data_IF_778505853087
#
_entry.id   IF_778505853087
#
_cell.length_a   1.000
_cell.length_b   1.000
_cell.length_c   1.000
_cell.angle_alpha   90.00
_cell.angle_beta   90.00
_cell.angle_gamma   90.00
#
_symmetry.space_group_name_H-M   'P 1'
#
loop_
_entity.id
_entity.type
_entity.pdbx_description
1 polymer ?
#
# COMPACT_ATOMS: atom_id res chain seq x y z
N UNK A 1 -3.41 -7.43 -12.83
CA UNK A 1 -3.83 -7.35 -11.27
C UNK A 1 -3.16 -7.40 -10.17
N UNK A 2 -2.69 -8.23 -9.67
CA UNK A 2 -1.99 -8.75 -8.29
C UNK A 2 -0.25 -7.89 -8.28
N UNK A 3 -0.17 -6.85 -9.35
CA UNK A 3 0.69 -6.51 -9.51
C UNK A 3 0.47 -4.68 -9.33
N UNK A 4 -0.92 -4.67 -9.75
CA UNK A 4 -1.32 -3.19 -9.90
C UNK A 4 -1.83 -2.28 -8.60
N UNK A 5 -2.62 -3.61 -7.91
CA UNK A 5 -2.74 -3.24 -6.86
C UNK A 5 -1.58 -3.03 -5.40
N UNK A 6 -0.17 -3.94 -6.14
CA UNK A 6 0.69 -3.67 -5.02
C UNK A 6 1.63 -2.34 -5.07
N UNK A 7 1.38 -2.21 -6.54
CA UNK A 7 1.35 -0.46 -6.86
C UNK A 7 0.89 0.41 -6.11
N UNK A 8 -0.64 0.32 -5.90
CA UNK A 8 -0.72 1.12 -5.48
C UNK A 8 -1.21 0.99 -3.42
N UNK A 9 -0.96 0.07 -3.53
CA UNK A 9 -0.32 -0.52 -2.12
C UNK A 9 0.65 0.14 -1.79
N UNK A 10 2.28 0.64 -2.73
CA UNK A 10 2.99 1.12 -2.27
C UNK A 10 2.48 2.77 -2.00
N UNK A 11 1.46 3.49 -2.76
CA UNK A 11 1.36 4.80 -2.42
C UNK A 11 0.64 4.91 -1.00
N UNK A 12 0.41 3.18 -1.04
CA UNK A 12 -1.13 3.54 0.24
C UNK A 12 0.17 3.11 1.77
N UNK A 13 1.23 2.95 1.57
CA UNK A 13 2.10 1.72 2.54
C UNK A 13 3.57 2.86 2.51
N UNK A 14 3.76 3.75 2.31
CA UNK A 14 4.10 4.86 2.78
C UNK A 14 4.07 5.48 4.45
N UNK A 15 3.29 4.86 5.21
CA UNK A 15 2.72 4.46 6.44
C UNK A 15 3.09 3.63 6.99
N UNK A 16 3.87 2.59 6.25
CA UNK A 16 3.91 1.08 7.13
C UNK A 16 5.34 0.92 7.11
N UNK A 17 6.42 1.30 6.87
CA UNK A 17 7.96 1.14 6.97
C UNK A 17 8.09 1.78 8.53
N UNK A 18 7.95 0.68 9.13
CA UNK A 18 8.69 0.37 10.45
C UNK A 18 8.08 -1.08 11.25
N UNK A 19 9.27 -1.81 11.19
CA UNK A 19 9.00 -3.33 12.00
C UNK A 19 9.29 -4.66 11.09
N UNK A 20 9.93 -4.63 9.90
CA UNK A 20 10.37 -5.67 9.60
C UNK A 20 12.14 -5.16 9.85
N UNK A 21 12.84 -5.96 10.19
CA UNK A 21 14.44 -5.59 10.97
C UNK A 21 15.40 -5.51 9.77
N UNK A 22 16.68 -5.08 10.15
CA UNK A 22 17.79 -4.98 9.80
C UNK A 22 18.42 -6.20 9.67
N UNK A 23 19.80 -6.80 8.59
CA UNK A 23 20.74 -7.30 9.28
C UNK A 23 21.88 -6.80 8.61
N UNK A 24 22.93 -6.19 9.74
CA UNK A 24 24.30 -6.72 9.30
C UNK A 24 25.12 -5.41 8.24
N UNK A 25 25.49 -4.31 9.37
CA UNK A 25 26.90 -4.74 9.28
C UNK A 25 27.76 -3.83 8.69
N UNK A 26 28.56 -2.65 9.57
CA UNK A 26 29.82 -1.80 8.89
C UNK A 26 29.72 -0.28 8.45
N UNK A 27 30.81 -0.42 10.39
CA UNK A 27 31.42 1.16 10.78
C UNK A 27 32.61 0.32 9.47
N UNK A 28 33.87 1.93 10.06
CA UNK A 28 34.15 2.75 10.87
C UNK A 28 34.43 4.32 9.84
N UNK A 29 35.00 5.33 11.36
CA UNK A 29 35.73 6.15 10.94
C UNK A 29 35.70 7.45 10.19
N UNK A 30 36.19 8.72 10.20
CA UNK A 30 36.13 9.24 11.28
C UNK A 30 37.82 10.22 10.76
N UNK A 31 36.95 11.60 10.73
CA UNK A 31 38.14 12.43 10.58
C UNK A 31 38.25 13.95 11.17
N UNK A 32 38.48 14.85 11.65
CA UNK A 32 38.00 16.13 11.68
C UNK A 32 39.26 17.21 11.35
N UNK A 33 38.96 18.52 10.82
CA UNK A 33 39.49 19.86 10.62
C UNK A 33 38.40 20.99 10.76
N UNK A 34 39.64 22.10 10.89
CA UNK A 34 39.03 22.92 11.46
C UNK A 34 38.67 24.36 10.65
N UNK A 35 38.20 25.46 10.81
CA UNK A 35 37.66 26.80 10.71
C UNK A 35 38.93 27.56 9.85
N UNK A 36 38.50 28.73 9.24
CA UNK A 36 38.04 30.37 10.10
C UNK A 36 37.31 30.67 9.82
N UNK A 37 36.51 31.70 10.26
CA UNK A 37 35.63 32.81 10.22
C UNK A 37 36.29 33.96 9.32
N UNK A 38 34.95 34.74 8.69
CA UNK A 38 34.94 36.10 8.56
C UNK A 38 33.70 36.69 8.86
N UNK A 39 33.91 38.05 9.89
CA UNK A 39 32.77 38.72 9.92
C UNK A 39 32.37 39.42 9.03
N UNK A 40 31.10 39.99 9.04
CA UNK A 40 30.88 41.31 7.85
C UNK A 40 29.32 41.59 7.82
N UNK A 41 28.71 42.34 8.98
CA UNK A 41 27.60 43.52 8.66
C UNK A 41 26.27 42.76 9.10
N UNK A 42 25.78 43.35 10.23
CA UNK A 42 24.44 43.12 10.23
C UNK A 42 23.28 44.00 9.51
N UNK A 43 22.36 43.80 9.42
CA UNK A 43 20.98 44.48 8.71
C UNK A 43 19.99 44.11 9.54
N UNK A 44 19.84 44.69 10.78
CA UNK A 44 18.08 44.18 11.99
C UNK A 44 17.39 44.43 11.01
N UNK A 45 16.64 42.43 10.20
CA UNK A 45 15.43 42.34 10.45
C UNK A 45 14.76 42.06 11.51
N UNK A 46 13.20 42.75 11.25
CA UNK A 46 12.33 42.61 12.98
C UNK A 46 12.21 41.33 12.86
N UNK A 47 12.72 40.77 13.87
CA UNK A 47 12.39 39.43 14.39
C UNK A 47 10.36 39.30 14.55
N UNK A 48 9.98 38.61 13.77
CA UNK A 48 8.80 38.19 14.19
C UNK A 48 9.27 37.05 14.86
N UNK A 49 8.13 37.02 15.97
CA UNK A 49 8.75 36.22 17.23
C UNK A 49 8.40 34.63 16.33
N UNK A 50 9.91 33.91 16.50
CA UNK A 50 9.39 32.56 16.36
C UNK A 50 8.46 31.87 16.73
N UNK A 51 7.62 31.47 15.44
CA UNK A 51 6.16 30.10 16.35
C UNK A 51 7.24 28.97 16.46
N UNK A 52 6.77 28.94 17.88
CA UNK A 52 7.77 27.89 18.82
C UNK A 52 7.08 26.42 17.93
N UNK A 53 9.12 26.45 17.48
CA UNK A 53 9.13 25.29 16.53
C UNK A 53 8.66 23.85 17.55
N UNK A 54 7.84 23.30 16.78
CA UNK A 54 7.92 21.34 17.18
C UNK A 54 9.00 21.36 17.23
N UNK A 55 9.01 20.46 18.74
CA UNK A 55 9.94 18.97 19.10
C UNK A 55 9.99 18.01 18.16
N UNK A 56 10.77 16.96 18.03
CA UNK A 56 10.88 15.64 16.85
C UNK A 56 9.95 14.57 17.35
N UNK A 57 9.71 14.54 18.87
CA UNK A 57 8.87 13.49 19.61
C UNK A 57 7.09 14.50 19.80
N UNK A 58 7.53 15.38 19.80
CA UNK A 58 5.98 16.21 19.54
C UNK A 58 5.09 16.44 17.82
N UNK A 59 6.19 16.24 17.37
CA UNK A 59 5.74 16.16 15.65
C UNK A 59 5.10 14.58 15.61
N UNK A 60 6.01 13.74 15.58
CA UNK A 60 5.69 12.01 15.53
C UNK A 60 4.47 11.70 16.38
N UNK A 61 4.33 12.55 17.67
CA UNK A 61 2.93 12.16 18.46
C UNK A 61 1.79 12.92 17.84
N UNK A 62 2.16 13.92 17.57
CA UNK A 62 0.51 14.95 16.26
C UNK A 62 0.51 13.74 15.47
N UNK A 63 1.08 12.84 14.40
CA UNK A 63 1.05 12.24 13.58
C UNK A 63 0.25 10.95 14.76
N UNK A 64 0.52 10.57 15.50
CA UNK A 64 -0.10 9.05 15.99
C UNK A 64 -1.15 9.39 16.86
N UNK A 65 -1.28 10.79 17.07
CA UNK A 65 -3.06 11.06 17.40
C UNK A 65 -3.98 11.35 16.37
N UNK A 66 -3.28 11.83 15.36
CA UNK A 66 -4.35 12.30 14.25
C UNK A 66 -4.24 10.59 13.06
N UNK A 67 -3.80 9.43 13.27
CA UNK A 67 -3.70 8.44 13.05
C UNK A 67 -4.91 7.61 13.78
N UNK A 68 -4.44 7.83 15.17
CA UNK A 68 -5.89 7.91 16.30
C UNK A 68 -6.99 7.74 15.90
N UNK A 69 -7.52 9.28 15.05
CA UNK A 69 -8.52 9.92 15.03
C UNK A 69 -8.84 9.42 13.51
N UNK A 70 -8.62 8.97 12.64
CA UNK A 70 -8.64 8.38 11.66
C UNK A 70 -8.51 9.62 10.68
N UNK A 71 -7.19 10.89 10.94
CA UNK A 71 -7.09 11.52 10.17
C UNK A 71 -5.81 11.63 9.20
N UNK A 72 -6.15 11.05 8.35
CA UNK A 72 -5.10 10.84 7.25
C UNK A 72 -3.94 12.32 7.13
N UNK A 73 -4.46 13.72 6.88
CA UNK A 73 -3.87 14.69 6.79
C UNK A 73 -2.81 14.79 7.85
N UNK A 74 -2.87 14.56 9.03
CA UNK A 74 -1.77 14.37 10.20
C UNK A 74 -0.60 13.66 9.20
N UNK A 75 -0.37 13.01 8.41
CA UNK A 75 0.79 12.17 7.93
C UNK A 75 0.97 13.23 6.86
N UNK A 76 -0.01 13.58 6.06
CA UNK A 76 0.18 14.31 5.24
C UNK A 76 0.83 15.87 5.09
N UNK A 77 0.65 16.11 6.85
CA UNK A 77 1.03 17.71 7.09
C UNK A 77 2.49 17.33 8.28
N UNK A 78 2.47 16.18 8.64
CA UNK A 78 4.32 15.56 8.74
C UNK A 78 5.21 15.49 7.65
N UNK A 79 4.85 15.35 6.40
CA UNK A 79 5.87 15.10 5.06
C UNK A 79 6.12 16.58 4.82
N UNK A 80 7.44 16.88 4.69
CA UNK A 80 8.42 18.50 3.84
C UNK A 80 7.36 19.18 2.92
N UNK A 81 7.46 20.29 2.69
CA UNK A 81 7.19 20.64 1.37
C UNK A 81 7.42 20.30 0.22
N UNK A 82 8.53 19.82 0.27
CA UNK A 82 9.58 19.59 -1.23
C UNK A 82 8.85 18.16 -1.18
N UNK A 83 8.43 17.11 -0.34
CA UNK A 83 8.07 15.49 0.00
C UNK A 83 6.39 15.60 -0.96
N UNK A 84 5.52 16.74 -0.07
CA UNK A 84 4.44 16.52 -0.42
C UNK A 84 4.18 16.96 -2.10
N UNK A 85 4.94 17.77 -2.86
CA UNK A 85 5.02 18.20 -4.44
C UNK A 85 5.58 16.83 -4.19
N UNK A 86 6.34 16.22 -4.54
CA UNK A 86 7.29 14.98 -5.42
C UNK A 86 6.22 13.91 -5.17
N UNK A 87 4.75 13.79 -3.92
CA UNK A 87 3.85 12.40 -3.77
C UNK A 87 2.91 13.31 -4.83
N UNK A 88 2.56 14.64 -4.63
CA UNK A 88 1.74 15.27 -5.93
C UNK A 88 1.90 15.06 -7.08
N UNK A 89 3.28 15.54 -7.51
CA UNK A 89 3.75 15.56 -8.96
C UNK A 89 3.37 13.83 -9.36
N UNK A 90 3.98 13.23 -8.77
CA UNK A 90 3.90 11.62 -8.75
C UNK A 90 2.23 11.16 -9.46
N UNK A 91 1.41 11.30 -8.60
CA UNK A 91 -0.25 11.21 -8.71
C UNK A 91 0.25 12.18 -9.69
N UNK A 92 0.08 13.01 -10.45
CA UNK A 92 -0.06 13.82 -11.70
C UNK A 92 0.11 13.22 -12.47
N UNK A 93 1.53 12.91 -12.71
CA UNK A 93 2.15 12.08 -13.72
C UNK A 93 1.26 10.66 -13.72
N UNK A 94 0.99 9.86 -12.86
CA UNK A 94 0.70 8.38 -13.23
C UNK A 94 -1.03 9.01 -13.78
N UNK A 95 -1.17 10.16 -13.31
CA UNK A 95 -3.02 10.60 -13.87
C UNK A 95 -2.24 10.55 -15.78
N UNK A 96 -1.03 11.09 -16.13
CA UNK A 96 -1.26 11.70 -17.49
C UNK A 96 -0.70 10.31 -18.17
N UNK A 97 -0.29 9.22 -17.54
CA UNK A 97 0.26 7.97 -18.35
C UNK A 97 -0.78 6.68 -18.28
N UNK A 98 -1.99 6.71 -17.82
CA UNK A 98 -3.14 6.14 -17.33
C UNK A 98 -3.74 6.07 -18.41
N UNK A 99 -4.44 4.85 -19.21
CA UNK A 99 -5.43 4.80 -20.74
C UNK A 99 -6.97 5.72 -19.57
N UNK A 100 -7.21 6.44 -20.19
CA UNK A 100 -8.64 7.23 -19.73
C UNK A 100 -9.81 6.26 -19.65
N UNK A 101 -9.50 5.58 -20.62
CA UNK A 101 -10.81 4.49 -21.06
C UNK A 101 -11.08 3.65 -20.52
N UNK A 102 -9.61 2.82 -20.45
CA UNK A 102 -9.81 1.67 -19.22
C UNK A 102 -9.50 1.62 -18.34
N UNK A 103 -9.50 2.65 -17.36
CA UNK A 103 -9.42 3.85 -15.86
C UNK A 103 -11.06 3.93 -15.42
N UNK A 104 -11.14 4.97 -16.27
CA UNK A 104 -12.88 5.08 -16.20
C UNK A 104 -14.00 4.00 -16.38
N UNK A 105 -13.76 3.20 -17.39
CA UNK A 105 -14.47 1.67 -17.32
C UNK A 105 -14.71 0.90 -15.84
N UNK A 106 -13.00 0.73 -15.66
CA UNK A 106 -12.90 0.14 -14.65
C UNK A 106 -13.94 1.01 -13.18
N UNK A 107 -13.86 1.77 -13.34
CA UNK A 107 -14.53 2.63 -11.59
C UNK A 107 -16.48 2.34 -12.37
N UNK A 108 -16.40 2.60 -13.59
CA UNK A 108 -18.25 2.60 -13.80
C UNK A 108 -18.68 0.88 -13.30
N UNK A 109 -17.41 0.30 -14.28
CA UNK A 109 -17.79 -1.38 -13.92
C UNK A 109 -18.11 -1.73 -12.06
N UNK A 110 -17.18 -0.89 -11.37
CA UNK A 110 -17.17 -0.99 -9.74
C UNK A 110 -18.09 -0.56 -9.29
N UNK A 111 -18.65 0.70 -9.53
CA UNK A 111 -20.13 1.51 -9.25
C UNK A 111 -21.34 0.60 -9.61
N UNK A 112 -21.51 -0.08 -10.88
CA UNK A 112 -22.09 -1.00 -11.11
C UNK A 112 -22.47 -2.67 -10.18
N UNK A 113 -20.95 -3.04 -9.66
CA UNK A 113 -20.68 -3.72 -8.73
C UNK A 113 -21.48 -3.35 -7.58
N UNK A 114 -20.97 -2.12 -7.09
CA UNK A 114 -21.65 -1.19 -5.83
C UNK A 114 -22.97 -1.40 -5.70
N UNK A 115 -23.74 -1.23 -7.17
CA UNK A 115 -24.60 -1.31 -6.98
C UNK A 115 -25.75 -2.47 -6.45
N UNK A 116 -25.08 -3.62 -7.19
CA UNK A 116 -25.77 -4.85 -7.10
C UNK A 116 -25.41 -5.23 -5.58
N UNK A 117 -24.43 -5.03 -4.81
CA UNK A 117 -24.22 -5.22 -3.38
C UNK A 117 -25.41 -4.56 -2.93
N UNK A 118 -25.53 -3.20 -2.68
CA UNK A 118 -26.54 -3.02 -2.31
C UNK A 118 -28.26 -3.29 -2.65
N UNK A 119 -28.29 -3.83 -3.54
CA UNK A 119 -29.37 -3.81 -4.39
C UNK A 119 -29.83 -5.28 -4.02
N UNK A 120 -28.85 -6.11 -4.51
CA UNK A 120 -29.13 -7.56 -4.44
C UNK A 120 -28.50 -8.21 -2.64
N UNK A 121 -28.20 -7.53 -1.97
CA UNK A 121 -27.93 -7.71 -0.60
C UNK A 121 -28.36 -9.15 -0.12
N UNK A 122 -29.66 -9.21 0.07
CA UNK A 122 -30.48 -10.71 0.40
C UNK A 122 -30.03 -12.10 -0.72
N UNK A 123 -30.04 -11.16 -1.75
CA UNK A 123 -29.68 -12.23 -3.00
C UNK A 123 -28.11 -13.14 -2.58
N UNK A 124 -26.96 -12.13 -2.29
CA UNK A 124 -25.97 -12.33 -2.17
C UNK A 124 -25.82 -12.80 -0.83
N UNK A 125 -26.16 -12.68 0.09
CA UNK A 125 -25.72 -13.09 1.87
C UNK A 125 -26.70 -14.75 1.58
N UNK A 126 -27.54 -15.00 0.80
CA UNK A 126 -27.87 -16.35 0.97
C UNK A 126 -27.25 -17.51 -0.25
N UNK A 127 -26.89 -16.61 -1.05
CA UNK A 127 -25.79 -17.31 -1.88
C UNK A 127 -25.29 -18.25 -1.44
N UNK A 128 -25.23 -19.78 -2.27
CA UNK A 128 -24.32 -20.89 -1.36
C UNK A 128 -23.01 -20.24 -1.62
N UNK A 129 -22.18 -19.83 -2.92
CA UNK A 129 -21.36 -19.19 -3.29
C UNK A 129 -20.65 -18.00 -2.23
N UNK A 130 -21.41 -17.35 -1.34
CA UNK A 130 -20.84 -16.49 -0.60
C UNK A 130 -20.80 -17.44 0.92
N UNK A 131 -21.20 -17.80 1.40
CA UNK A 131 -21.16 -18.75 2.17
C UNK A 131 -19.99 -19.78 2.01
N UNK A 132 -19.26 -20.16 0.88
CA UNK A 132 -18.25 -20.91 0.52
C UNK A 132 -17.30 -19.79 0.55
N UNK A 133 -17.52 -18.79 0.19
CA UNK A 133 -16.09 -17.62 0.06
C UNK A 133 -16.14 -17.12 1.34
N UNK A 134 -17.47 -17.22 2.45
CA UNK A 134 -16.74 -16.83 3.58
C UNK A 134 -16.32 -18.26 4.44
N UNK A 135 -16.30 -18.98 3.96
CA UNK A 135 -15.19 -20.13 5.23
C UNK A 135 -13.97 -20.40 4.43
N UNK A 136 -13.46 -18.99 3.63
CA UNK A 136 -12.08 -18.56 3.87
C UNK A 136 -11.19 -17.82 5.26
N UNK A 137 -10.26 -18.75 5.84
CA UNK A 137 -9.79 -18.54 6.92
C UNK A 137 -9.14 -16.79 7.05
N UNK A 138 -9.40 -16.79 6.50
CA UNK A 138 -8.71 -14.96 6.08
C UNK A 138 -9.50 -13.75 6.57
N UNK A 139 -10.69 -13.95 6.38
CA UNK A 139 -11.97 -13.38 7.19
C UNK A 139 -12.59 -14.12 8.24
N UNK A 140 -12.49 -13.26 9.74
CA UNK A 140 -12.90 -13.59 10.49
C UNK A 140 -14.83 -13.70 10.45
N UNK A 141 -14.66 -15.46 10.84
CA UNK A 141 -16.64 -15.91 10.55
C UNK A 141 -17.35 -14.92 10.64
N UNK A 142 -18.73 -14.27 10.08
CA UNK A 142 -19.65 -13.22 10.61
C UNK A 142 -19.16 -11.78 10.17
N UNK A 143 -18.04 -11.59 10.01
CA UNK A 143 -17.52 -10.12 9.53
C UNK A 143 -17.78 -9.53 8.73
N UNK A 144 -18.38 -10.43 7.71
CA UNK A 144 -19.21 -9.29 6.24
C UNK A 144 -20.54 -8.92 6.09
N UNK A 145 -21.45 -10.27 6.65
CA UNK A 145 -22.51 -10.22 6.90
C UNK A 145 -23.00 -9.34 7.78
N UNK A 146 -22.51 -8.53 8.76
CA UNK A 146 -23.13 -7.94 10.00
C UNK A 146 -22.23 -6.93 9.85
N UNK A 147 -21.27 -6.67 9.15
CA UNK A 147 -21.27 -5.46 8.76
C UNK A 147 -21.23 -5.14 6.72
N UNK A 148 -22.08 -5.66 6.30
CA UNK A 148 -22.18 -5.58 4.52
C UNK A 148 -22.16 -4.31 4.73
N UNK A 149 -23.25 -2.91 5.07
CA UNK A 149 -23.36 -1.91 4.60
C UNK A 149 -22.63 -1.39 4.65
N UNK A 150 -21.09 -1.30 6.14
CA UNK A 150 -20.52 -0.83 6.18
C UNK A 150 -19.42 -0.86 4.95
N UNK A 151 -19.25 -2.16 4.43
CA UNK A 151 -18.03 -2.31 4.13
C UNK A 151 -18.75 -1.67 2.53
N UNK A 152 -19.78 -2.04 2.20
CA UNK A 152 -20.42 -1.45 0.71
C UNK A 152 -20.62 0.17 0.63
N UNK A 153 -20.82 0.68 1.73
CA UNK A 153 -20.66 2.16 1.90
C UNK A 153 -18.94 2.64 1.55
N UNK A 154 -18.31 1.74 2.16
CA UNK A 154 -16.46 2.13 2.31
C UNK A 154 -16.36 2.13 0.85
N UNK A 155 -16.44 0.78 -0.35
CA UNK A 155 -16.10 1.15 -1.42
C UNK A 155 -16.62 2.39 -2.54
N UNK A 156 -18.30 2.38 -2.14
CA UNK A 156 -18.73 3.46 -2.26
C UNK A 156 -18.29 4.27 -2.48
N UNK A 157 -17.78 5.11 -1.09
CA UNK A 157 -17.03 6.29 -1.31
C UNK A 157 -15.56 6.81 -1.75
N UNK A 158 -15.38 4.93 -2.06
CA UNK A 158 -13.94 5.23 -3.30
C UNK A 158 -14.25 5.67 -4.52
N UNK A 159 -15.45 4.58 -4.63
CA UNK A 159 -15.75 4.63 -6.35
C UNK A 159 -16.30 5.99 -6.80
N UNK A 160 -16.54 6.54 -5.84
CA UNK A 160 -17.50 8.39 -6.29
C UNK A 160 -16.62 9.10 -5.82
N UNK A 161 -15.24 8.99 -5.30
CA UNK A 161 -14.28 9.98 -5.32
C UNK A 161 -13.40 10.10 -6.37
N UNK A 162 -12.93 11.60 -5.89
CA UNK A 162 -12.10 12.22 -7.03
C UNK A 162 -11.16 11.14 -7.76
N UNK A 163 -10.33 10.41 -7.41
CA UNK A 163 -9.90 9.33 -8.04
C UNK A 163 -10.29 8.33 -9.38
N UNK A 164 -11.32 8.33 -9.27
CA UNK A 164 -12.98 7.65 -10.14
C UNK A 164 -12.48 8.00 -11.58
N UNK A 165 -11.77 9.19 -11.92
CA UNK A 165 -11.68 9.63 -12.98
C UNK A 165 -10.47 10.16 -13.25
N UNK A 166 -9.63 9.41 -14.75
CA UNK A 166 -8.34 9.68 -15.04
C UNK A 166 -8.40 10.92 -15.11
N UNK A 167 -8.85 11.91 -15.78
CA UNK A 167 -8.71 13.53 -15.23
C UNK A 167 -8.89 13.89 -14.07
N UNK A 168 -9.05 13.72 -13.35
CA UNK A 168 -9.19 14.16 -11.63
C UNK A 168 -7.74 14.12 -11.25
N UNK A 169 -6.76 12.72 -11.85
CA UNK A 169 -5.60 12.46 -11.16
C UNK A 169 -4.48 13.35 -11.84
N UNK A 170 -4.63 14.01 -12.64
CA UNK A 170 -4.13 14.70 -13.56
C UNK A 170 -3.69 16.17 -12.74
N UNK A 171 -4.35 16.87 -11.52
CA UNK A 171 -4.40 17.93 -10.88
C UNK A 171 -5.07 17.57 -9.39
N UNK A 172 -5.12 16.31 -9.21
CA UNK A 172 -5.26 16.02 -7.80
C UNK A 172 -4.11 16.34 -6.56
N UNK A 173 -5.02 17.46 -6.28
CA UNK A 173 -4.42 17.75 -4.38
C UNK A 173 -4.27 16.35 -3.62
N UNK A 174 -3.46 15.75 -3.44
CA UNK A 174 -3.16 14.42 -2.36
C UNK A 174 -3.79 15.02 -1.25
N UNK A 175 -3.27 16.36 -0.65
CA UNK A 175 -3.71 16.67 0.97
C UNK A 175 -5.32 17.08 0.77
N UNK A 176 -6.12 17.93 0.26
CA UNK A 176 -7.21 18.05 -0.23
C UNK A 176 -7.99 16.72 -0.01
N UNK A 177 -7.42 15.51 -0.42
CA UNK A 177 -7.94 14.38 -1.02
C UNK A 177 -8.12 13.56 0.24
N UNK A 178 -6.72 13.79 1.38
CA UNK A 178 -6.62 12.89 2.76
C UNK A 178 -7.94 14.07 3.54
N UNK A 179 -7.85 15.09 3.41
CA UNK A 179 -8.54 15.58 4.25
C UNK A 179 -10.01 15.52 4.22
N UNK A 180 -10.36 15.28 2.78
CA UNK A 180 -11.89 14.59 2.35
C UNK A 180 -11.92 13.40 2.28
N UNK A 181 -12.45 12.97 1.16
CA UNK A 181 -12.50 11.50 1.11
C UNK A 181 -11.40 10.39 1.68
N UNK A 182 -10.14 10.58 2.00
CA UNK A 182 -9.07 9.68 2.80
C UNK A 182 -9.84 9.64 4.21
N UNK A 183 -10.03 11.09 5.00
CA UNK A 183 -10.53 11.15 5.99
C UNK A 183 -12.09 10.21 6.44
N UNK A 184 -12.75 10.22 5.36
CA UNK A 184 -13.75 9.44 5.13
C UNK A 184 -13.65 7.97 5.50
N UNK A 185 -12.55 7.21 4.30
CA UNK A 185 -12.23 6.22 4.53
C UNK A 185 -11.80 5.44 5.23
N UNK A 186 -10.37 6.25 5.88
CA UNK A 186 -9.63 6.08 7.33
C UNK A 186 -10.86 5.78 8.12
N UNK A 187 -11.62 7.23 8.73
CA UNK A 187 -12.80 6.50 9.63
C UNK A 187 -13.55 5.57 9.43
N UNK A 188 -13.94 5.21 8.25
CA UNK A 188 -14.95 3.86 7.59
C UNK A 188 -14.23 2.64 8.41
N UNK A 189 -12.87 2.80 7.99
CA UNK A 189 -12.01 1.47 8.06
C UNK A 189 -11.97 1.23 10.07
N UNK A 190 -11.43 2.27 10.69
CA UNK A 190 -11.23 2.45 11.99
C UNK A 190 -12.50 1.66 12.54
N UNK A 191 -13.87 2.30 12.27
CA UNK A 191 -15.46 1.74 12.95
C UNK A 191 -15.74 0.33 12.31
N UNK A 192 -14.97 -0.04 11.05
CA UNK A 192 -15.49 -1.49 10.49
C UNK A 192 -13.94 -2.67 11.21
N UNK A 193 -12.97 -2.00 11.56
CA UNK A 193 -11.88 -3.01 12.26
C UNK A 193 -12.60 -2.73 13.87
N UNK A 194 -13.17 -1.90 15.04
CA UNK A 194 -13.58 -2.10 15.58
C UNK A 194 -14.79 -2.91 16.17
N UNK A 195 -15.51 -3.13 14.61
CA UNK A 195 -16.95 -3.76 14.81
C UNK A 195 -16.29 -5.15 14.52
N UNK A 196 -15.16 -5.84 14.28
CA UNK A 196 -14.29 -6.89 14.25
C UNK A 196 -13.92 -6.86 15.12
N UNK A 197 -13.88 -6.79 16.76
CA UNK A 197 -13.41 -6.62 17.73
C UNK A 197 -11.54 -6.12 17.81
N UNK A 198 -11.09 -5.31 16.58
CA UNK A 198 -10.05 -5.26 16.12
C UNK A 198 -9.91 -3.65 16.74
N UNK A 199 -9.11 -3.22 17.63
CA UNK A 199 -9.07 -1.62 18.22
C UNK A 199 -7.64 -1.58 17.81
N UNK A 200 -7.89 -0.91 16.60
CA UNK A 200 -6.14 0.01 16.10
C UNK A 200 -6.19 1.41 16.79
N UNK A 201 -6.56 2.07 17.48
CA UNK A 201 -6.95 2.69 18.15
C UNK A 201 -5.99 2.78 19.45
N UNK A 202 -6.30 1.57 20.45
CA UNK A 202 -5.71 1.45 21.07
C UNK A 202 -4.20 1.04 21.27
N UNK A 203 -3.81 0.39 20.07
CA UNK A 203 -2.19 0.17 19.92
C UNK A 203 -1.66 2.17 19.62
N UNK A 204 -2.55 2.59 19.12
CA UNK A 204 -1.61 4.22 18.46
C UNK A 204 -1.50 4.99 19.77
N UNK A 205 -2.57 4.87 20.96
CA UNK A 205 -2.49 5.47 21.57
C UNK A 205 -1.33 5.22 23.67
N UNK A 206 -1.16 3.83 22.79
CA UNK A 206 -0.35 3.36 24.18
C UNK A 206 0.90 3.75 23.19
N UNK A 207 1.49 4.18 22.24
CA UNK A 207 2.46 4.38 21.56
C UNK A 207 3.37 5.84 22.17
N UNK A 208 4.65 5.86 22.50
CA UNK A 208 5.19 7.10 23.39
C UNK A 208 7.07 6.99 22.28
N UNK A 209 6.68 8.52 22.02
CA UNK A 209 7.78 9.39 21.71
C UNK A 209 8.73 9.85 22.90
N UNK A 210 10.13 9.93 23.07
CA UNK A 210 10.61 10.69 24.33
C UNK A 210 11.85 11.57 23.22
N UNK A 211 11.70 12.95 23.64
CA UNK A 211 12.92 13.07 22.92
C UNK A 211 14.42 13.13 23.56
N UNK A 212 15.09 12.21 23.65
CA UNK A 212 16.36 11.82 24.09
C UNK A 212 17.09 12.87 23.87
N UNK A 213 17.34 13.62 22.46
CA UNK A 213 18.73 14.91 22.15
C UNK A 213 18.25 15.23 20.86
N UNK A 214 18.56 16.99 20.92
CA UNK A 214 18.31 18.00 19.67
C UNK A 214 19.88 18.48 19.87
N UNK A 215 20.42 18.97 18.39
CA UNK A 215 21.46 19.05 18.27
C UNK A 215 21.47 19.81 16.86
N UNK A 216 21.00 21.26 16.87
CA UNK A 216 20.15 21.71 15.69
C UNK A 216 19.40 20.97 14.98
N UNK A 217 19.56 20.94 13.81
CA UNK A 217 18.74 20.48 12.40
C UNK A 217 18.87 18.48 13.07
N UNK A 218 19.14 17.90 13.55
CA UNK A 218 19.09 17.01 14.06
C UNK A 218 18.64 16.71 15.63
N UNK A 219 17.67 15.28 16.14
CA UNK A 219 17.32 15.00 17.23
C UNK A 219 17.13 13.47 17.28
N UNK A 220 17.11 12.92 18.17
CA UNK A 220 17.36 11.38 18.62
C UNK A 220 15.89 11.32 19.42
N UNK A 221 14.92 10.29 19.32
CA UNK A 221 13.86 10.07 19.74
C UNK A 221 13.52 8.50 19.75
N UNK A 222 13.40 8.12 21.13
CA UNK A 222 13.39 7.16 21.76
C UNK A 222 11.71 6.58 21.57
N UNK A 223 11.15 5.54 20.95
CA UNK A 223 10.51 5.17 20.42
C UNK A 223 9.49 4.04 21.03
N UNK A 224 8.62 3.96 21.85
CA UNK A 224 8.43 2.84 22.59
C UNK A 224 7.11 2.30 21.97
N UNK A 225 6.77 1.21 21.67
CA UNK A 225 5.49 0.34 21.14
C UNK A 225 4.59 -0.35 22.60
N UNK A 226 3.34 -0.79 22.04
CA UNK A 226 2.61 -0.95 23.35
C UNK A 226 2.70 -2.65 23.40
N UNK A 227 3.49 -2.73 25.16
CA UNK A 227 3.74 -4.25 25.36
C UNK A 227 5.05 -4.42 24.55
N UNK A 228 5.93 -3.76 24.21
CA UNK A 228 7.27 -3.83 23.61
C UNK A 228 7.96 -3.64 24.86
N UNK A 229 9.23 -4.04 24.85
CA UNK A 229 10.65 -4.02 25.64
C UNK A 229 11.41 -2.79 25.91
N UNK A 230 12.55 -2.12 26.11
CA UNK A 230 13.17 -0.62 25.71
C UNK A 230 12.77 -0.21 24.15
N UNK A 231 12.56 0.99 24.60
CA UNK A 231 11.91 1.31 23.53
C UNK A 231 13.41 2.08 22.40
N UNK A 232 13.38 2.13 21.18
CA UNK A 232 14.30 2.28 20.36
C UNK A 232 14.90 3.62 19.67
N UNK A 233 15.68 3.72 19.86
CA UNK A 233 16.18 5.67 19.31
C UNK A 233 16.69 5.88 17.95
N UNK A 234 15.49 6.63 17.31
CA UNK A 234 15.16 6.92 16.12
C UNK A 234 16.03 7.79 15.96
N UNK A 235 16.89 8.47 14.86
CA UNK A 235 17.03 9.94 14.27
C UNK A 235 16.33 10.40 13.32
N UNK A 236 16.58 11.78 13.91
CA UNK A 236 15.33 12.79 13.05
C UNK A 236 16.17 13.56 12.68
N UNK A 237 16.18 14.29 11.21
CA UNK A 237 16.76 15.83 10.39
C UNK A 237 15.40 16.35 10.48
N UNK A 238 15.52 17.49 10.17
CA UNK A 238 14.51 18.65 9.96
C UNK A 238 14.91 19.14 8.41
N UNK A 239 13.88 18.81 7.62
CA UNK A 239 13.95 19.48 6.13
C UNK A 239 12.39 20.06 5.79
N UNK A 240 12.38 21.20 5.01
CA UNK A 240 11.94 22.42 5.26
C UNK A 240 11.33 22.73 6.53
N UNK A 241 12.07 22.95 7.63
CA UNK A 241 11.66 23.15 8.91
C UNK A 241 10.46 22.04 9.64
N UNK A 242 10.20 20.70 8.91
CA UNK A 242 9.86 19.28 9.64
C UNK A 242 10.52 18.63 10.20
N UNK A 243 10.52 17.93 10.87
CA UNK A 243 11.39 16.93 11.43
C UNK A 243 10.77 15.13 10.55
N UNK A 244 11.47 14.59 10.02
CA UNK A 244 11.33 13.23 9.48
C UNK A 244 12.68 12.61 10.07
N UNK A 245 12.00 11.40 9.79
CA UNK A 245 13.29 9.99 10.12
C UNK A 245 14.84 10.28 9.44
N UNK A 246 15.86 10.16 9.42
CA UNK A 246 16.92 10.36 8.95
C UNK A 246 17.49 9.42 7.85
N UNK A 247 16.58 7.85 7.98
CA UNK A 247 16.92 7.05 6.92
C UNK A 247 15.94 7.35 5.89
N UNK A 248 14.48 7.96 5.98
CA UNK A 248 13.71 8.23 5.12
C UNK A 248 14.50 9.91 4.28
N UNK A 249 14.79 10.54 4.89
CA UNK A 249 15.42 11.64 4.12
C UNK A 249 16.99 11.18 3.64
N UNK A 250 17.83 10.04 3.60
CA UNK A 250 18.97 9.71 3.16
C UNK A 250 18.35 9.06 1.65
N UNK A 251 16.52 8.02 2.00
CA UNK A 251 16.32 7.17 0.87
C UNK A 251 15.04 8.19 -0.07
N UNK A 252 14.68 8.79 0.54
CA UNK A 252 13.67 9.53 -0.21
C UNK A 252 13.54 10.21 -1.80
N UNK A 253 15.24 10.25 -2.19
CA UNK A 253 15.71 10.75 -3.99
C UNK A 253 15.49 9.62 -4.33
N UNK A 254 16.32 8.47 -4.05
CA UNK A 254 16.45 7.13 -4.22
C UNK A 254 15.11 6.58 -4.92
N UNK A 255 14.12 6.33 -3.63
CA UNK A 255 12.80 5.77 -3.94
C UNK A 255 11.82 6.50 -5.04
N UNK A 256 11.65 7.82 -4.89
CA UNK A 256 11.48 8.95 -5.81
C UNK A 256 11.30 8.48 -7.22
N UNK A 257 13.13 8.08 -7.34
CA UNK A 257 13.71 8.14 -8.68
C UNK A 257 12.95 6.62 -9.34
N UNK A 258 13.21 5.86 -8.08
CA UNK A 258 12.85 4.72 -8.66
C UNK A 258 10.93 4.26 -8.70
N UNK A 259 10.61 5.16 -8.27
CA UNK A 259 8.74 5.14 -8.39
C UNK A 259 8.57 5.74 -10.04
N UNK A 260 9.39 7.12 -9.99
CA UNK A 260 9.18 7.30 -11.58
C UNK A 260 9.41 6.95 -12.84
N UNK A 261 11.33 5.88 -12.90
CA UNK A 261 11.34 4.67 -13.01
C UNK A 261 10.22 4.18 -13.84
N UNK A 262 9.61 3.16 -12.41
CA UNK A 262 8.32 1.77 -12.75
C UNK A 262 7.59 3.02 -13.51
N UNK A 263 6.68 4.14 -13.48
CA UNK A 263 6.01 4.86 -14.36
C UNK A 263 6.18 5.08 -15.49
N UNK A 264 7.20 5.20 -16.14
CA UNK A 264 7.90 4.98 -17.53
C UNK A 264 7.30 3.99 -17.67
N UNK A 265 6.95 2.27 -17.32
CA UNK A 265 6.58 1.12 -17.59
C UNK A 265 5.18 1.19 -18.41
N UNK A 266 4.39 2.23 -17.28
CA UNK A 266 2.89 2.07 -17.84
C UNK A 266 2.34 2.26 -18.87
N UNK A 267 3.05 3.30 -19.90
CA UNK A 267 1.88 3.08 -21.14
C UNK A 267 1.70 2.31 -22.22
N UNK A 268 2.65 1.11 -21.93
CA UNK A 268 3.18 0.30 -22.50
C UNK A 268 2.23 -0.99 -21.72
N UNK A 269 2.41 -1.07 -20.73
CA UNK A 269 1.82 -1.92 -19.98
C UNK A 269 0.06 -2.00 -19.87
N UNK A 270 -0.62 -0.38 -19.80
CA UNK A 270 -1.48 -0.15 -19.82
C UNK A 270 -2.33 -0.40 -21.46
N UNK A 271 -1.27 -0.29 -22.39
CA UNK A 271 -1.89 -0.76 -23.71
C UNK A 271 -2.24 -1.67 -23.40
N UNK A 272 -1.25 -3.40 -23.01
CA UNK A 272 -1.83 -4.33 -23.23
C UNK A 272 -2.55 -4.79 -22.41
N UNK A 273 -2.87 -4.27 -21.05
CA UNK A 273 -3.87 -4.75 -19.88
C UNK A 273 -5.22 -4.16 -20.50
N UNK A 274 -5.25 -3.15 -21.45
CA UNK A 274 -6.45 -2.69 -21.84
C UNK A 274 -7.43 -3.93 -22.91
N UNK A 275 -5.70 -4.05 -24.13
CA UNK A 275 -6.16 -5.42 -24.81
C UNK A 275 -6.80 -6.67 -24.23
N UNK A 276 -6.63 -6.79 -23.18
CA UNK A 276 -6.97 -7.91 -22.62
C UNK A 276 -8.22 -7.76 -21.31
N UNK A 277 -8.04 -6.43 -20.89
CA UNK A 277 -8.99 -6.02 -19.78
C UNK A 277 -10.55 -5.88 -20.59
N UNK A 278 -10.26 -4.94 -21.72
CA UNK A 278 -11.40 -4.42 -22.13
C UNK A 278 -12.53 -5.28 -22.47
N UNK A 279 -12.26 -6.66 -22.99
CA UNK A 279 -13.41 -7.58 -23.23
C UNK A 279 -14.39 -8.34 -22.06
N UNK A 280 -12.85 -8.78 -21.22
CA UNK A 280 -13.66 -8.79 -20.31
C UNK A 280 -14.00 -7.90 -18.92
N UNK A 281 -13.59 -6.90 -18.97
CA UNK A 281 -14.90 -5.71 -18.26
C UNK A 281 -15.71 -5.64 -18.92
N UNK A 282 -16.56 -5.58 -20.07
CA UNK A 282 -17.71 -5.86 -20.88
C UNK A 282 -18.48 -6.98 -20.50
N UNK A 283 -17.36 -8.34 -20.21
CA UNK A 283 -18.54 -9.50 -20.04
C UNK A 283 -18.66 -9.49 -18.57
N UNK A 284 -17.59 -9.05 -17.36
CA UNK A 284 -18.36 -8.40 -16.01
C UNK A 284 -19.35 -7.72 -16.08
N UNK A 285 -19.32 -6.46 -16.87
CA UNK A 285 -20.58 -5.34 -16.83
C UNK A 285 -21.66 -6.24 -17.36
N UNK A 286 -21.90 -6.55 -17.99
CA UNK A 286 -23.35 -8.17 -18.61
C UNK A 286 -23.63 -8.75 -17.85
N UNK A 287 -22.70 -9.40 -16.97
CA UNK A 287 -22.64 -9.93 -16.03
C UNK A 287 -23.81 -9.52 -14.43
N UNK A 288 -22.98 -8.10 -14.27
CA UNK A 288 -23.33 -7.29 -13.08
C UNK A 288 -25.00 -7.10 -13.48
N UNK A 289 -25.50 -6.24 -15.01
CA UNK A 289 -26.37 -6.09 -15.31
C UNK A 289 -27.48 -6.90 -15.13
N UNK A 290 -27.00 -8.51 -15.68
CA UNK A 290 -27.85 -9.70 -15.39
C UNK A 290 -28.17 -10.27 -13.51
N UNK A 291 -27.30 -9.62 -12.93
CA UNK A 291 -27.61 -9.92 -11.51
C UNK A 291 -28.11 -8.64 -11.34
N UNK A 292 -28.08 -7.87 -11.45
CA UNK A 292 -28.96 -6.60 -11.00
C UNK A 292 -30.66 -6.29 -11.41
N UNK A 293 -30.97 -7.57 -12.60
CA UNK A 293 -32.11 -7.63 -13.57
C UNK A 293 -32.77 -9.15 -12.70
N UNK A 294 -31.51 -9.91 -12.09
CA UNK A 294 -32.53 -10.97 -11.18
C UNK A 294 -33.98 -10.60 -10.01
N UNK A 295 -34.56 -11.31 -10.90
CA UNK A 295 -36.25 -11.14 -10.08
C UNK A 295 -35.79 -11.97 -8.98
N UNK A 296 -35.31 -13.03 -8.54
CA UNK A 296 -35.23 -14.42 -7.49
C UNK A 296 -34.34 -14.91 -7.34
N UNK A 297 -33.92 -15.02 -6.32
CA UNK A 297 -32.89 -16.47 -5.72
C UNK A 297 -32.21 -17.21 -6.74
N UNK A 298 -32.61 -18.15 -7.68
CA UNK A 298 -32.67 -19.36 -8.27
C UNK A 298 -32.29 -18.25 -9.86
N UNK A 299 -32.56 -16.87 -10.22
CA UNK A 299 -32.18 -16.76 -11.22
C UNK A 299 -31.04 -15.80 -10.67
N UNK A 300 -30.84 -15.16 -9.74
CA UNK A 300 -29.45 -14.45 -9.28
C UNK A 300 -28.15 -15.49 -9.35
N UNK A 301 -28.53 -17.15 -8.81
CA UNK A 301 -27.47 -17.73 -8.37
C UNK A 301 -26.70 -18.01 -9.70
N UNK A 302 -28.11 -18.47 -11.08
CA UNK A 302 -27.80 -19.00 -12.26
C UNK A 302 -26.75 -18.31 -13.36
N UNK A 303 -27.02 -17.39 -12.55
CA UNK A 303 -26.29 -15.71 -13.14
C UNK A 303 -24.56 -15.79 -12.65
N UNK A 304 -24.58 -16.55 -11.66
CA UNK A 304 -23.41 -16.27 -10.66
C UNK A 304 -22.56 -17.88 -10.87
N UNK A 305 -23.32 -18.85 -11.04
CA UNK A 305 -22.94 -20.05 -11.55
C UNK A 305 -22.41 -19.65 -13.15
N UNK A 306 -23.19 -19.14 -13.98
CA UNK A 306 -23.24 -19.25 -15.62
C UNK A 306 -21.54 -18.32 -15.69
N UNK A 307 -21.29 -17.15 -14.76
CA UNK A 307 -20.27 -16.31 -15.08
C UNK A 307 -18.86 -17.33 -14.20
N UNK A 308 -18.72 -18.15 -13.26
CA UNK A 308 -17.79 -18.84 -12.50
C UNK A 308 -17.64 -19.79 -14.09
N UNK A 309 -18.60 -20.45 -14.30
CA UNK A 309 -18.51 -21.35 -15.70
C UNK A 309 -17.45 -21.01 -16.54
N UNK A 310 -17.98 -19.73 -17.18
CA UNK A 310 -17.42 -18.64 -18.31
C UNK A 310 -15.96 -18.30 -17.63
N UNK A 311 -15.30 -18.13 -15.99
CA UNK A 311 -14.03 -18.08 -15.97
C UNK A 311 -13.15 -18.88 -15.26
N UNK A 312 -14.36 -20.27 -15.16
CA UNK A 312 -12.84 -21.25 -14.80
C UNK A 312 -12.96 -22.53 -16.24
N UNK A 313 -14.08 -22.36 -16.83
CA UNK A 313 -13.86 -23.37 -18.36
C UNK A 313 -12.98 -22.95 -19.15
N UNK A 314 -11.78 -21.76 -18.83
CA UNK A 314 -11.03 -21.19 -20.08
C UNK A 314 -9.43 -21.29 -19.47
N UNK A 315 -9.33 -22.32 -18.78
CA UNK A 315 -7.69 -22.80 -18.55
C UNK A 315 -7.68 -23.88 -19.57
N UNK A 316 -7.29 -24.17 -20.88
CA UNK A 316 -6.23 -25.20 -21.50
C UNK A 316 -5.21 -25.75 -20.27
N UNK A 317 -5.27 -26.73 -19.98
CA UNK A 317 -3.92 -27.16 -19.60
C UNK A 317 -3.23 -27.55 -20.38
N UNK A 318 -1.54 -27.32 -19.61
CA UNK A 318 -0.96 -26.25 -20.70
C UNK A 318 -0.23 -25.17 -19.81
N UNK A 319 0.42 -25.82 -19.00
CA UNK A 319 1.93 -25.56 -17.95
C UNK A 319 2.43 -26.78 -17.68
N UNK A 320 2.58 -27.44 -18.25
CA UNK A 320 3.82 -28.23 -18.60
C UNK A 320 5.03 -27.02 -18.81
N UNK A 321 6.29 -26.91 -17.21
CA UNK A 321 6.83 -25.96 -17.41
C UNK A 321 7.88 -26.48 -18.05
N UNK A 322 8.71 -25.13 -19.04
CA UNK A 322 10.04 -25.70 -19.73
C UNK A 322 11.27 -25.67 -18.48
N UNK A 323 11.03 -27.25 -18.97
CA UNK A 323 12.35 -28.26 -17.92
C UNK A 323 13.45 -26.96 -18.45
N UNK A 324 13.92 -26.08 -17.46
CA UNK A 324 14.86 -26.08 -17.60
C UNK A 324 16.47 -26.49 -17.89
N UNK A 325 17.05 -26.32 -19.46
CA UNK A 325 18.36 -27.17 -19.49
C UNK A 325 19.04 -27.24 -18.49
N UNK A 326 19.31 -28.46 -17.94
CA UNK A 326 20.83 -28.84 -17.01
C UNK A 326 21.38 -29.01 -18.34
N UNK A 327 22.77 -28.04 -18.88
CA UNK A 327 23.75 -28.02 -19.11
C UNK A 327 24.76 -28.45 -18.56
N UNK A 328 24.97 -29.87 -18.61
CA UNK A 328 25.64 -30.61 -18.18
C UNK A 328 27.02 -30.90 -19.53
N UNK A 329 27.86 -29.84 -19.56
CA UNK A 329 29.18 -30.21 -20.25
C UNK A 329 29.99 -31.25 -19.19
N UNK A 330 30.36 -32.29 -19.31
CA UNK A 330 32.23 -32.76 -19.13
C UNK A 330 32.24 -34.18 -19.84
N UNK A 331 32.30 -34.12 -21.14
CA UNK A 331 32.99 -35.00 -21.42
C UNK A 331 33.30 -36.48 -21.10
N UNK A 332 33.15 -37.61 -21.95
CA UNK A 332 33.55 -39.18 -21.85
C UNK A 332 34.92 -39.40 -21.80
N UNK A 333 35.56 -40.41 -21.26
CA UNK A 333 36.78 -41.18 -21.00
C UNK A 333 36.91 -42.21 -19.73
N UNK A 334 36.95 -43.40 -19.88
CA UNK A 334 37.54 -44.26 -20.23
C UNK A 334 38.16 -44.83 -18.82
N UNK A 335 37.63 -46.08 -18.41
CA UNK A 335 37.88 -47.66 -18.58
C UNK A 335 39.14 -48.25 -17.84
N UNK A 336 38.53 -49.55 -17.32
CA UNK A 336 39.62 -50.06 -16.76
C UNK A 336 39.78 -50.16 -15.60
N UNK A 337 39.52 -51.62 -15.16
CA UNK A 337 40.41 -51.99 -13.79
C UNK A 337 39.37 -52.02 -12.50
N UNK A 338 39.22 -53.09 -12.08
CA UNK A 338 39.10 -54.50 -11.56
C UNK A 338 39.66 -54.72 -10.67
N UNK A 339 39.42 -55.42 -9.53
CA UNK A 339 39.67 -56.38 -8.45
C UNK A 339 39.28 -55.87 -7.32
N UNK A 340 38.61 -56.00 -6.12
CA UNK A 340 38.15 -57.53 -5.79
C UNK A 340 38.43 -57.41 -4.31
N UNK A 341 37.68 -58.90 -3.55
CA UNK A 341 38.11 -58.77 -2.21
C UNK A 341 37.47 -57.70 -1.10
N UNK A 342 37.29 -58.74 0.20
CA UNK A 342 36.66 -59.75 0.65
C UNK A 342 36.20 -59.06 2.18
N UNK A 343 35.38 -59.91 2.94
CA UNK A 343 35.23 -59.99 4.28
C UNK A 343 34.12 -58.78 5.42
N UNK A 344 33.28 -59.05 5.16
CA UNK A 344 32.27 -59.39 6.41
C UNK A 344 33.10 -58.47 7.77
N UNK A 345 32.25 -58.12 8.58
CA UNK A 345 31.91 -58.45 10.04
C UNK A 345 30.61 -57.51 10.79
N UNK A 346 29.64 -58.39 10.92
CA UNK A 346 28.59 -57.55 12.06
C UNK A 346 29.04 -57.66 13.36
N UNK A 347 29.11 -56.71 14.17
CA UNK A 347 28.17 -57.07 15.58
C UNK A 347 27.66 -55.31 15.99
#
# INVERSE_FOLDING_TARGET
MNRFLRSFTIAALAGGMALTGCNKDGAPAGDKAGAPASAGAAAAAKTDAPAKEMTADAAIMAVMAGAAKGDPTAIWNFLPASYQKDVNDMVHDFGAKVDAELWDKGFAVLGKAIGVFKNKKDFILKSPMFAQAMQNPMLPPGAIDKNWDAVVGMLDTVANSELSKAANLKTLDVGAFAAGTGKKVMGQGLALAKAMGQDPTAVLSAFKAELVKTEGDKATVKLSAPGGGEGKEEQFVKVDGKWIPADMQASWSREMGQAKAQMAAIPGEMAQAKQMAMPMLGMVEGTLDKLAGAADQAAFDGVLMGAMAAMGGGAPGGMEKPEAAQKADDAPGGDDGDDGDEAAQPE
#
